data_IF_928916928920
#
_entry.id   IF_928916928920
#
_cell.length_a   1.000
_cell.length_b   1.000
_cell.length_c   1.000
_cell.angle_alpha   90.00
_cell.angle_beta   90.00
_cell.angle_gamma   90.00
#
_symmetry.space_group_name_H-M   'P 1'
#
loop_
_entity.id
_entity.type
_entity.pdbx_description
1 polymer ?
#
# COMPACT_ATOMS: atom_id res chain seq x y z
N UNK A 1 -21.06 8.13 8.20
CA UNK A 1 -21.99 7.02 7.64
C UNK A 1 -20.76 6.19 7.05
N UNK A 2 -20.35 5.17 7.98
CA UNK A 2 -18.93 4.18 7.42
C UNK A 2 -19.48 3.88 6.41
N UNK A 3 -19.10 3.45 5.24
CA UNK A 3 -19.35 3.08 3.77
C UNK A 3 -17.90 1.78 3.88
N UNK A 4 -18.23 0.65 4.38
CA UNK A 4 -17.48 -0.41 4.64
C UNK A 4 -16.89 -0.52 3.20
N UNK A 5 -15.94 -0.85 2.37
CA UNK A 5 -15.20 -0.80 1.47
C UNK A 5 -15.74 -2.12 1.14
N UNK A 6 -16.86 -2.40 -0.34
CA UNK A 6 -17.45 -3.50 -0.81
C UNK A 6 -16.06 -3.66 -1.71
N UNK A 7 -15.45 -5.18 -1.72
CA UNK A 7 -14.71 -5.91 -2.58
C UNK A 7 -15.21 -6.84 -3.01
N UNK A 8 -15.58 -6.32 -4.36
CA UNK A 8 -16.14 -7.29 -5.67
C UNK A 8 -15.16 -8.77 -5.44
N UNK A 9 -16.21 -10.20 -5.38
CA UNK A 9 -15.52 -11.34 -5.43
C UNK A 9 -14.58 -11.48 -6.90
N UNK A 10 -15.17 -10.78 -7.92
CA UNK A 10 -14.16 -11.03 -8.92
C UNK A 10 -12.73 -10.38 -8.75
N UNK A 11 -12.65 -9.52 -7.89
CA UNK A 11 -11.47 -8.81 -7.57
C UNK A 11 -10.53 -9.71 -6.87
N UNK A 12 -11.56 -9.96 -5.60
CA UNK A 12 -10.93 -11.12 -4.41
C UNK A 12 -9.90 -12.07 -5.04
N UNK A 13 -11.04 -12.87 -6.10
CA UNK A 13 -10.55 -14.03 -6.61
C UNK A 13 -9.22 -13.85 -7.73
N UNK A 14 -9.08 -12.83 -8.21
CA UNK A 14 -8.43 -12.42 -9.36
C UNK A 14 -6.76 -11.89 -8.71
N UNK A 15 -7.25 -11.34 -7.17
CA UNK A 15 -5.88 -10.90 -5.94
C UNK A 15 -5.11 -11.78 -5.20
N UNK A 16 -6.72 -13.35 -5.25
CA UNK A 16 -5.87 -14.52 -4.62
C UNK A 16 -5.03 -15.29 -6.16
N UNK A 17 -4.73 -15.26 -7.02
CA UNK A 17 -4.36 -15.72 -7.89
C UNK A 17 -5.75 -16.24 -8.23
N UNK A 18 -6.79 -16.40 -8.24
CA UNK A 18 -7.69 -17.63 -8.81
C UNK A 18 -8.34 -17.73 -10.25
N UNK A 19 -7.52 -18.20 -10.92
CA UNK A 19 -8.11 -18.03 -12.74
C UNK A 19 -9.37 -18.59 -12.47
N UNK A 20 -10.50 -17.52 -12.91
CA UNK A 20 -11.71 -17.93 -13.64
C UNK A 20 -11.79 -17.96 -15.11
N UNK A 21 -12.27 -18.68 -15.28
CA UNK A 21 -11.88 -19.38 -16.78
C UNK A 21 -13.60 -18.80 -17.40
N UNK A 22 -14.71 -19.39 -16.78
CA UNK A 22 -15.85 -18.33 -17.06
C UNK A 22 -16.47 -18.00 -15.93
N UNK A 23 -17.40 -17.42 -15.68
CA UNK A 23 -18.70 -16.74 -14.93
C UNK A 23 -19.88 -16.46 -15.08
N UNK A 24 -20.98 -16.26 -14.52
CA UNK A 24 -22.45 -15.97 -14.53
C UNK A 24 -22.82 -15.26 -13.18
N UNK A 25 -23.34 -14.35 -13.11
CA UNK A 25 -24.49 -14.15 -12.22
C UNK A 25 -26.07 -14.39 -13.04
N UNK A 26 -26.63 -14.88 -11.29
CA UNK A 26 -27.67 -15.56 -11.69
C UNK A 26 -28.27 -15.25 -10.35
N UNK A 27 -29.67 -14.15 -10.69
CA UNK A 27 -30.72 -13.65 -9.44
C UNK A 27 -32.09 -14.16 -9.39
N UNK A 28 -32.49 -14.65 -8.55
CA UNK A 28 -33.86 -15.10 -8.47
C UNK A 28 -34.58 -14.11 -7.77
N UNK A 29 -34.63 -13.13 -7.99
CA UNK A 29 -35.07 -11.60 -7.38
C UNK A 29 -34.75 -11.27 -6.14
N UNK A 30 -34.18 -12.09 -5.35
CA UNK A 30 -33.71 -11.83 -4.00
C UNK A 30 -32.36 -11.52 -3.84
N UNK A 31 -32.09 -12.81 -3.93
CA UNK A 31 -30.63 -12.96 -3.85
C UNK A 31 -29.96 -12.94 -5.66
N UNK A 32 -28.29 -12.20 -5.44
CA UNK A 32 -27.78 -13.03 -6.72
C UNK A 32 -26.37 -13.20 -6.49
N UNK A 33 -26.42 -15.00 -7.17
CA UNK A 33 -25.63 -15.81 -7.03
C UNK A 33 -24.72 -15.45 -8.06
N UNK A 34 -22.87 -15.85 -7.36
CA UNK A 34 -21.93 -15.46 -8.43
C UNK A 34 -21.50 -16.95 -8.41
N UNK A 35 -21.69 -17.54 -9.83
CA UNK A 35 -21.30 -18.82 -10.32
C UNK A 35 -19.65 -18.92 -11.43
N UNK A 36 -18.74 -19.48 -10.89
CA UNK A 36 -17.42 -19.33 -11.69
C UNK A 36 -17.45 -20.66 -11.56
N UNK A 37 -16.15 -20.65 -13.07
CA UNK A 37 -15.58 -22.11 -13.42
C UNK A 37 -13.85 -21.58 -13.13
N UNK A 38 -13.32 -22.68 -12.58
CA UNK A 38 -11.94 -23.05 -12.50
C UNK A 38 -11.60 -24.49 -12.26
N UNK A 39 -10.65 -24.52 -12.82
CA UNK A 39 -10.27 -26.05 -13.69
C UNK A 39 -9.57 -26.85 -12.64
N UNK A 40 -7.91 -25.75 -12.46
CA UNK A 40 -7.18 -26.36 -11.53
C UNK A 40 -6.94 -25.01 -10.36
N UNK A 41 -7.30 -25.57 -9.25
CA UNK A 41 -6.93 -24.58 -8.13
C UNK A 41 -6.23 -25.61 -7.31
N UNK A 42 -5.28 -24.75 -6.42
CA UNK A 42 -4.25 -25.56 -5.84
C UNK A 42 -4.97 -25.60 -5.06
N UNK A 43 -4.25 -26.53 -3.87
CA UNK A 43 -4.70 -26.77 -2.48
C UNK A 43 -4.78 -25.55 -1.59
N UNK A 44 -4.07 -24.64 -1.35
CA UNK A 44 -4.12 -23.42 -0.53
C UNK A 44 -5.21 -22.68 -1.29
N UNK A 45 -5.60 -22.61 -2.47
CA UNK A 45 -7.02 -21.83 -2.93
C UNK A 45 -8.12 -22.67 -2.75
N UNK A 46 -8.22 -24.00 -2.88
CA UNK A 46 -9.38 -24.72 -2.05
C UNK A 46 -9.72 -24.13 -1.08
N UNK A 47 -8.40 -24.21 -0.24
CA UNK A 47 -8.82 -23.75 1.46
C UNK A 47 -9.38 -22.23 1.70
N UNK A 48 -9.23 -21.26 0.52
CA UNK A 48 -9.42 -19.95 0.38
C UNK A 48 -11.44 -19.58 0.19
N UNK A 49 -11.31 -20.28 -0.66
CA UNK A 49 -12.81 -20.98 -1.32
C UNK A 49 -13.24 -21.48 0.25
N UNK A 50 -13.12 -21.82 0.85
CA UNK A 50 -13.99 -22.36 2.29
C UNK A 50 -14.04 -21.18 2.99
N UNK A 51 -12.93 -20.60 3.25
CA UNK A 51 -12.98 -19.54 4.62
C UNK A 51 -13.96 -18.49 3.80
N UNK A 52 -13.83 -18.10 2.24
CA UNK A 52 -15.03 -17.30 1.76
C UNK A 52 -16.34 -17.83 1.69
N UNK A 53 -16.57 -18.90 2.33
CA UNK A 53 -17.89 -19.73 2.14
C UNK A 53 -18.79 -19.78 0.83
N UNK A 54 -17.79 -20.03 0.26
CA UNK A 54 -18.04 -20.28 -1.42
C UNK A 54 -18.27 -21.61 -1.64
N UNK A 55 -19.28 -22.28 -2.07
CA UNK A 55 -19.77 -23.39 -2.35
C UNK A 55 -19.16 -24.09 -3.62
N UNK A 56 -18.13 -25.15 -2.90
CA UNK A 56 -18.13 -25.99 -4.31
C UNK A 56 -18.89 -26.63 -4.79
N UNK A 57 -19.49 -26.72 -6.05
CA UNK A 57 -20.40 -27.65 -6.95
C UNK A 57 -19.39 -28.93 -7.63
N UNK A 58 -19.80 -29.45 -8.58
CA UNK A 58 -19.17 -30.77 -9.06
C UNK A 58 -18.16 -30.17 -10.29
N UNK A 59 -17.27 -30.47 -10.26
CA UNK A 59 -16.37 -30.60 -11.95
C UNK A 59 -16.16 -29.00 -12.12
N UNK A 60 -14.97 -28.48 -10.74
CA UNK A 60 -14.65 -27.21 -10.92
C UNK A 60 -15.51 -26.15 -10.87
N UNK A 61 -16.79 -26.22 -10.75
CA UNK A 61 -17.61 -25.22 -10.39
C UNK A 61 -18.03 -25.02 -9.10
N UNK A 62 -17.92 -23.15 -8.69
CA UNK A 62 -18.21 -22.77 -7.32
C UNK A 62 -19.16 -21.51 -7.95
N UNK A 63 -19.75 -21.55 -6.32
CA UNK A 63 -21.23 -20.56 -6.13
C UNK A 63 -20.71 -19.91 -4.85
N UNK A 64 -21.35 -18.48 -5.26
CA UNK A 64 -21.36 -17.46 -4.14
C UNK A 64 -22.14 -16.66 -4.29
N UNK A 65 -23.04 -16.97 -2.61
CA UNK A 65 -24.28 -15.78 -2.59
C UNK A 65 -24.09 -14.44 -2.64
N UNK A 66 -22.72 -14.15 -2.02
CA UNK A 66 -21.92 -13.17 -2.21
C UNK A 66 -21.49 -12.68 -3.28
N UNK A 67 -21.57 -11.45 -3.77
CA UNK A 67 -21.23 -10.39 -5.01
C UNK A 67 -20.06 -9.65 -4.42
N UNK A 68 -20.32 -9.23 -3.46
CA UNK A 68 -19.13 -8.42 -2.35
C UNK A 68 -18.78 -8.47 -1.23
N UNK A 69 -17.53 -8.55 -0.36
CA UNK A 69 -16.95 -8.83 0.75
C UNK A 69 -16.71 -7.23 1.54
N UNK A 70 -16.81 -7.52 2.91
CA UNK A 70 -16.56 -6.17 3.58
C UNK A 70 -14.83 -6.52 3.73
N UNK A 71 -14.08 -5.09 3.38
CA UNK A 71 -13.17 -5.22 3.30
C UNK A 71 -11.89 -5.50 4.82
N UNK A 72 -12.49 -5.11 5.46
CA UNK A 72 -11.66 -5.45 6.77
C UNK A 72 -12.47 -6.64 6.88
N UNK A 73 -13.35 -7.38 6.94
CA UNK A 73 -13.41 -8.79 7.15
C UNK A 73 -12.79 -9.95 6.54
N UNK A 74 -12.36 -9.69 5.29
CA UNK A 74 -11.63 -10.69 4.63
C UNK A 74 -10.08 -10.37 4.85
N UNK A 75 -10.09 -9.14 5.28
CA UNK A 75 -8.24 -8.88 5.20
C UNK A 75 -7.67 -10.19 5.80
N UNK A 76 -7.75 -10.90 6.65
CA UNK A 76 -7.30 -12.03 6.97
C UNK A 76 -7.09 -12.94 6.18
N UNK A 77 -7.79 -12.87 4.64
CA UNK A 77 -7.61 -14.01 3.44
C UNK A 77 -6.72 -13.38 2.61
N UNK A 78 -6.73 -12.02 2.60
CA UNK A 78 -5.81 -10.93 1.89
C UNK A 78 -4.74 -10.88 2.14
N UNK A 79 -4.00 -11.03 3.49
CA UNK A 79 -3.00 -10.36 4.02
C UNK A 79 -1.62 -11.41 3.59
N UNK A 80 -1.45 -12.68 3.38
CA UNK A 80 -0.34 -13.62 2.95
C UNK A 80 -0.16 -12.55 1.17
N UNK A 81 -1.10 -12.49 0.46
CA UNK A 81 -1.22 -11.62 -0.63
C UNK A 81 -0.29 -10.66 -0.85
N UNK A 82 -0.43 -9.37 0.10
CA UNK A 82 -0.12 -8.44 0.51
C UNK A 82 1.33 -8.61 1.14
N UNK A 83 1.52 -9.30 2.20
CA UNK A 83 2.83 -9.93 2.71
C UNK A 83 3.29 -10.02 1.48
N UNK A 84 3.64 -10.97 -0.21
CA UNK A 84 4.05 -11.35 -1.35
C UNK A 84 4.51 -9.69 -1.39
N UNK A 85 3.38 -8.91 -1.92
CA UNK A 85 3.17 -8.12 -2.64
C UNK A 85 4.73 -6.88 -2.03
N UNK A 86 4.13 -6.41 -0.67
CA UNK A 86 5.51 -5.85 -0.13
C UNK A 86 6.56 -6.19 -0.24
N UNK A 87 6.63 -7.47 0.46
CA UNK A 87 8.16 -8.25 0.20
C UNK A 87 8.80 -7.66 -1.01
N UNK A 88 8.20 -7.63 -2.26
CA UNK A 88 8.98 -7.63 -3.70
C UNK A 88 9.00 -6.33 -3.58
N UNK A 89 7.99 -5.31 -3.38
CA UNK A 89 8.41 -3.84 -3.11
C UNK A 89 9.50 -3.44 -2.21
N UNK A 90 9.73 -3.89 -1.53
CA UNK A 90 10.93 -3.68 -0.62
C UNK A 90 12.23 -4.14 -1.21
N UNK A 91 12.06 -5.23 -1.82
CA UNK A 91 13.63 -6.14 -2.73
C UNK A 91 13.66 -5.05 -3.54
N UNK A 92 12.47 -4.16 -3.97
CA UNK A 92 12.89 -3.52 -5.22
C UNK A 92 13.93 -2.43 -5.02
N UNK A 93 12.98 -2.09 -4.37
CA UNK A 93 13.65 -0.46 -3.41
C UNK A 93 15.20 -0.33 -3.04
N UNK A 94 15.26 -1.30 -2.23
CA UNK A 94 16.24 -2.00 -1.71
C UNK A 94 17.58 -2.10 -2.74
N UNK A 95 17.21 -2.16 -3.71
CA UNK A 95 17.70 -2.96 -5.40
C UNK A 95 18.29 -1.60 -5.76
N UNK A 96 17.33 -0.47 -5.72
CA UNK A 96 17.11 0.90 -6.18
C UNK A 96 18.04 1.94 -5.87
N UNK A 97 17.88 1.96 -3.77
CA UNK A 97 18.86 2.59 -3.23
C UNK A 97 19.51 2.09 -3.43
N UNK A 98 20.71 1.12 -3.74
CA UNK A 98 21.81 0.99 -4.27
C UNK A 98 22.50 1.38 -5.34
N UNK A 99 21.57 0.97 -6.25
CA UNK A 99 22.53 1.28 -8.10
C UNK A 99 22.20 2.26 -7.22
N UNK A 100 21.56 3.60 -7.34
CA UNK A 100 21.61 5.25 -6.89
C UNK A 100 23.02 5.58 -6.01
N UNK A 101 22.97 4.68 -4.91
CA UNK A 101 24.09 4.77 -3.90
C UNK A 101 25.75 4.67 -4.76
N UNK A 102 25.42 3.68 -5.44
CA UNK A 102 26.87 3.13 -5.93
C UNK A 102 26.83 4.37 -7.22
N UNK A 103 25.84 4.75 -8.39
CA UNK A 103 26.21 5.92 -9.52
C UNK A 103 26.59 7.11 -8.66
N UNK A 104 26.01 7.63 -7.48
CA UNK A 104 26.51 8.98 -6.93
C UNK A 104 27.62 9.06 -6.15
N UNK A 105 27.94 8.21 -5.43
CA UNK A 105 28.97 8.02 -5.07
C UNK A 105 30.36 7.99 -5.85
N UNK A 106 30.02 7.20 -7.03
CA UNK A 106 31.52 7.66 -7.94
C UNK A 106 31.23 9.10 -8.74
N UNK A 107 30.68 9.56 -8.33
CA UNK A 107 30.21 10.94 -8.80
C UNK A 107 31.03 12.24 -7.85
N UNK A 108 30.55 11.98 -6.67
CA UNK A 108 30.16 12.90 -5.46
C UNK A 108 31.30 12.18 -4.05
N UNK A 109 31.62 11.14 -4.08
CA UNK A 109 32.19 10.84 -2.70
C UNK A 109 31.75 10.68 -1.92
N UNK A 110 30.55 10.11 -1.48
CA UNK A 110 29.33 10.32 -0.97
C UNK A 110 27.93 9.22 -0.84
N UNK A 111 27.72 8.91 -0.58
CA UNK A 111 26.07 7.98 -1.07
C UNK A 111 24.75 9.24 -0.72
N UNK A 112 24.23 9.01 -1.58
CA UNK A 112 22.83 10.38 -1.48
C UNK A 112 21.74 9.14 -0.16
N UNK A 113 21.74 7.85 -0.18
CA UNK A 113 20.58 7.44 0.85
C UNK A 113 21.78 6.57 2.28
N UNK A 114 21.08 6.72 3.03
CA UNK A 114 21.83 6.09 4.08
C UNK A 114 21.78 4.56 4.63
N UNK A 115 22.52 3.77 4.82
CA UNK A 115 21.85 2.25 4.11
C UNK A 115 22.12 1.47 5.64
N UNK A 116 22.77 2.33 6.93
CA UNK A 116 22.87 1.47 8.03
C UNK A 116 21.59 1.80 8.59
N UNK A 117 20.51 2.31 8.06
CA UNK A 117 19.23 2.53 9.31
C UNK A 117 18.07 1.84 8.18
N UNK A 118 18.70 1.59 6.75
CA UNK A 118 17.66 0.56 6.11
C UNK A 118 17.54 -0.62 6.53
N UNK A 119 18.49 -0.97 7.47
CA UNK A 119 18.39 -2.60 7.70
C UNK A 119 17.65 -2.65 8.90
N UNK A 120 17.51 -2.11 9.48
CA UNK A 120 16.62 -1.84 11.05
C UNK A 120 15.45 -1.35 10.55
N UNK A 121 15.24 -1.04 9.43
CA UNK A 121 14.01 -0.77 9.29
C UNK A 121 13.26 -1.80 8.31
N UNK A 122 14.11 -2.75 7.50
CA UNK A 122 13.93 -3.84 6.47
C UNK A 122 13.62 -4.88 7.47
N UNK A 123 14.21 -5.18 9.03
CA UNK A 123 13.51 -5.93 9.34
C UNK A 123 12.14 -6.07 10.30
N UNK A 124 11.93 -4.87 10.69
CA UNK A 124 11.23 -4.37 11.15
C UNK A 124 10.13 -4.60 10.12
N UNK A 125 10.11 -4.19 8.82
CA UNK A 125 8.57 -4.00 8.19
C UNK A 125 8.39 -4.93 7.13
N UNK A 126 9.63 -6.16 6.74
CA UNK A 126 9.72 -6.81 5.56
C UNK A 126 8.94 -8.21 5.76
N UNK A 127 7.40 -8.43 4.91
CA UNK A 127 6.56 -8.62 5.27
C UNK A 127 5.46 -8.56 6.36
N UNK A 128 5.61 -7.22 6.73
CA UNK A 128 4.78 -6.77 8.11
C UNK A 128 3.62 -5.74 7.51
N UNK A 129 2.24 -6.13 7.81
CA UNK A 129 1.65 -4.92 6.83
C UNK A 129 1.18 -4.05 7.92
N UNK A 130 0.74 -2.61 8.28
CA UNK A 130 0.52 -1.84 9.13
C UNK A 130 -0.79 -1.57 9.14
N UNK A 131 -1.73 -2.36 10.03
CA UNK A 131 -3.19 -2.72 10.12
C UNK A 131 -3.85 -1.74 11.28
N UNK A 132 -2.98 -1.03 11.67
CA UNK A 132 -3.53 0.05 12.89
C UNK A 132 -3.03 1.50 12.62
N UNK A 133 -3.45 2.46 13.21
CA UNK A 133 -2.78 3.77 12.77
C UNK A 133 -1.59 4.24 13.65
N UNK A 134 -1.19 3.57 14.80
CA UNK A 134 0.27 3.52 14.84
C UNK A 134 1.30 3.08 14.27
N UNK A 135 1.14 2.00 13.82
CA UNK A 135 1.58 1.09 13.17
C UNK A 135 1.77 1.39 11.64
N UNK A 136 1.21 2.36 11.14
CA UNK A 136 0.95 3.02 10.04
C UNK A 136 1.87 4.75 10.23
N UNK A 137 1.24 4.88 10.91
CA UNK A 137 2.73 6.54 11.68
C UNK A 137 4.43 6.04 11.35
N UNK A 138 4.57 5.08 12.16
CA UNK A 138 5.48 4.12 12.31
C UNK A 138 6.53 3.97 11.56
N UNK A 139 5.63 3.40 9.74
CA UNK A 139 5.83 2.95 8.75
C UNK A 139 6.27 4.31 8.07
N UNK A 140 5.50 5.54 8.20
CA UNK A 140 5.85 6.66 7.31
C UNK A 140 7.01 6.99 7.86
N UNK A 141 7.26 7.04 9.29
CA UNK A 141 8.22 7.69 10.05
C UNK A 141 9.46 7.11 9.11
N UNK A 142 9.68 5.58 9.32
CA UNK A 142 10.99 5.19 8.70
C UNK A 142 11.15 5.31 7.38
N UNK A 143 9.29 4.80 6.60
CA UNK A 143 9.97 5.44 4.98
C UNK A 143 11.03 6.99 4.87
N UNK A 144 9.80 8.03 5.76
CA UNK A 144 10.60 9.49 5.62
C UNK A 144 12.04 9.28 5.81
N UNK A 145 12.43 8.48 6.86
CA UNK A 145 13.50 8.40 7.37
C UNK A 145 14.66 7.98 6.63
N UNK A 146 14.59 6.55 5.45
CA UNK A 146 14.77 6.41 4.54
C UNK A 146 15.20 6.91 3.14
N UNK A 147 13.84 7.93 2.59
CA UNK A 147 14.13 8.44 1.34
C UNK A 147 14.69 9.84 1.51
N UNK A 148 13.74 10.50 2.62
CA UNK A 148 13.64 12.17 2.46
C UNK A 148 14.97 12.47 3.64
N UNK A 149 15.09 12.07 4.35
CA UNK A 149 15.69 12.30 5.73
C UNK A 149 17.64 11.87 5.19
N UNK A 150 17.72 11.05 4.79
CA UNK A 150 18.93 10.52 4.32
C UNK A 150 19.48 11.37 3.01
N UNK A 151 18.80 11.93 2.23
CA UNK A 151 19.16 13.14 1.03
C UNK A 151 19.47 14.14 1.91
N UNK A 152 19.82 14.52 3.42
CA UNK A 152 20.18 15.78 3.56
C UNK A 152 21.71 15.73 4.15
N UNK A 153 22.23 16.46 3.59
CA UNK A 153 23.62 16.72 4.35
C UNK A 153 24.25 17.95 5.20
N UNK A 154 24.49 18.26 6.25
CA UNK A 154 23.99 19.60 7.20
C UNK A 154 23.06 20.15 6.85
N UNK A 155 22.07 19.73 7.27
CA UNK A 155 20.85 19.85 7.32
C UNK A 155 19.98 20.25 5.99
N UNK A 156 20.94 20.24 4.85
CA UNK A 156 20.02 21.05 3.45
C UNK A 156 19.99 19.66 3.20
N UNK A 157 19.00 19.58 2.01
CA UNK A 157 18.75 18.57 1.06
C UNK A 157 19.48 18.71 0.06
N UNK A 158 20.11 17.62 -0.59
CA UNK A 158 21.66 17.59 -1.48
C UNK A 158 20.75 17.38 -2.74
N UNK A 159 19.53 16.24 -2.74
CA UNK A 159 18.48 15.91 -4.13
C UNK A 159 18.32 17.45 -4.81
N UNK A 160 18.27 16.70 -6.18
CA UNK A 160 17.87 17.64 -7.08
C UNK A 160 16.25 18.54 -6.67
N UNK A 161 16.30 19.47 -6.95
CA UNK A 161 14.82 19.70 -6.76
C UNK A 161 13.57 19.40 -7.41
N UNK A 162 14.03 19.37 -8.60
CA UNK A 162 12.78 18.81 -9.69
C UNK A 162 12.28 16.88 -8.71
N UNK A 163 13.33 16.32 -8.08
CA UNK A 163 12.88 14.91 -7.28
C UNK A 163 12.17 15.71 -6.14
N UNK A 164 12.59 16.92 -5.45
CA UNK A 164 11.71 17.54 -4.19
C UNK A 164 10.37 17.50 -4.78
N UNK A 165 9.83 17.90 -6.21
CA UNK A 165 8.63 18.02 -6.40
C UNK A 165 7.99 17.02 -7.22
N UNK A 166 8.72 15.42 -7.04
CA UNK A 166 8.18 14.54 -7.28
C UNK A 166 6.95 14.18 -6.35
N UNK A 167 6.04 13.26 -7.30
CA UNK A 167 4.40 13.40 -6.44
C UNK A 167 4.66 12.24 -4.80
N UNK A 168 5.53 11.40 -5.17
CA UNK A 168 5.90 10.59 -3.92
C UNK A 168 6.27 11.06 -2.82
N UNK A 169 7.52 12.48 -3.03
CA UNK A 169 8.18 13.31 -2.14
C UNK A 169 7.12 13.98 -1.53
N UNK A 170 6.05 14.74 -1.84
CA UNK A 170 5.19 15.45 -1.53
C UNK A 170 4.88 14.95 -0.79
N UNK A 171 3.40 13.42 -1.29
CA UNK A 171 2.78 12.69 -0.29
C UNK A 171 3.57 12.76 0.89
N UNK A 172 4.58 11.80 0.93
CA UNK A 172 5.19 11.44 2.40
C UNK A 172 5.32 12.28 2.58
N UNK A 173 6.01 13.65 2.33
CA UNK A 173 5.89 14.66 3.61
C UNK A 173 4.55 15.10 4.06
N UNK A 174 3.61 14.85 3.50
CA UNK A 174 2.46 15.63 3.60
C UNK A 174 1.89 14.57 4.71
N UNK A 175 1.66 12.99 4.39
CA UNK A 175 1.28 12.40 5.47
C UNK A 175 1.93 12.16 6.46
N UNK A 176 3.30 12.44 6.76
CA UNK A 176 4.23 12.78 7.87
C UNK A 176 4.02 14.12 8.68
N UNK A 177 3.91 14.92 8.15
CA UNK A 177 2.78 16.04 8.92
C UNK A 177 1.67 16.05 10.06
N UNK A 178 2.45 15.95 11.09
CA UNK A 178 1.40 15.50 12.27
C UNK A 178 0.18 16.85 12.25
N UNK A 179 -0.81 16.77 12.56
CA UNK A 179 -1.75 17.96 12.51
C UNK A 179 -2.15 18.29 13.76
N UNK A 180 -0.67 18.33 14.51
CA UNK A 180 -1.36 18.54 15.90
C UNK A 180 -1.03 20.57 16.01
N UNK A 181 -2.30 21.05 17.23
CA UNK A 181 -2.29 22.10 17.05
C UNK A 181 -2.44 22.83 18.43
N UNK A 182 -1.87 24.26 18.70
CA UNK A 182 -2.08 24.80 19.90
C UNK A 182 -3.35 25.54 19.90
N UNK A 183 -4.14 25.60 20.94
CA UNK A 183 -5.33 25.85 20.91
C UNK A 183 -5.88 27.85 21.12
N UNK A 184 -4.98 28.31 19.91
CA UNK A 184 -5.19 29.34 18.92
C UNK A 184 -5.69 28.95 17.38
N UNK A 185 -6.60 30.03 17.55
CA UNK A 185 -7.40 30.13 16.23
C UNK A 185 -6.45 29.85 15.02
N UNK A 186 -5.61 30.30 14.98
CA UNK A 186 -4.27 30.50 13.96
C UNK A 186 -3.96 28.92 13.82
N UNK A 187 -3.92 27.97 15.29
CA UNK A 187 -3.28 26.68 15.27
C UNK A 187 -4.26 26.14 14.73
N UNK A 188 -5.51 26.57 14.66
CA UNK A 188 -6.66 25.47 14.18
C UNK A 188 -6.65 25.54 12.41
N UNK A 189 -6.55 26.89 12.46
CA UNK A 189 -6.60 27.12 10.82
C UNK A 189 -5.28 26.33 10.18
N UNK A 190 -4.44 26.62 10.73
CA UNK A 190 -3.21 26.23 10.00
C UNK A 190 -3.51 24.22 10.37
N UNK A 191 -4.12 23.82 10.97
CA UNK A 191 -4.15 21.95 10.96
C UNK A 191 -5.27 21.86 9.83
N UNK A 192 -6.52 22.69 10.30
CA UNK A 192 -7.76 22.29 9.26
C UNK A 192 -6.75 21.53 7.75
N UNK A 193 -6.23 23.12 6.90
CA UNK A 193 -5.11 23.32 6.17
C UNK A 193 -4.75 21.95 6.02
N UNK A 194 -3.93 21.01 6.70
CA UNK A 194 -2.98 20.31 6.72
C UNK A 194 -3.33 18.98 6.74
N UNK A 195 -4.50 19.01 7.42
CA UNK A 195 -5.52 18.01 7.08
C UNK A 195 -6.39 17.74 5.92
N UNK A 196 -6.54 18.73 5.06
CA UNK A 196 -7.13 18.89 3.71
C UNK A 196 -6.20 18.56 2.76
N UNK A 197 -5.04 19.01 2.75
CA UNK A 197 -3.69 17.97 1.87
C UNK A 197 -3.50 16.92 2.20
N UNK A 198 -3.69 16.48 3.77
CA UNK A 198 -3.29 14.43 3.57
C UNK A 198 -4.76 13.52 2.71
N UNK A 199 -6.07 14.88 3.42
CA UNK A 199 -7.24 13.81 3.02
C UNK A 199 -7.07 14.07 1.50
N UNK A 200 -6.01 15.42 0.42
CA UNK A 200 -6.18 14.89 -0.61
C UNK A 200 -5.26 13.60 -1.19
N UNK A 201 -4.11 13.49 -0.23
CA UNK A 201 -2.96 12.65 -0.50
C UNK A 201 -3.86 11.44 -0.67
N UNK A 202 -4.70 11.03 0.26
CA UNK A 202 -5.50 9.44 0.49
C UNK A 202 -6.61 9.27 -0.57
N UNK A 203 -7.04 10.41 -0.78
CA UNK A 203 -7.53 10.26 -1.83
C UNK A 203 -7.21 10.02 -3.14
N UNK A 204 -6.04 10.42 -3.67
CA UNK A 204 -5.50 10.65 -4.88
C UNK A 204 -4.68 9.11 -4.51
N UNK A 205 -4.17 8.37 -3.59
CA UNK A 205 -3.17 6.94 -3.18
C UNK A 205 -4.40 5.72 -3.25
N UNK A 206 -5.61 5.97 -2.74
CA UNK A 206 -6.71 5.10 -2.43
C UNK A 206 -7.87 5.28 -2.65
N UNK A 207 -8.26 6.25 -3.54
CA UNK A 207 -9.44 6.90 -3.31
C UNK A 207 -10.38 7.74 -2.38
N UNK A 208 -10.09 7.28 -1.10
CA UNK A 208 -10.64 8.11 -0.21
C UNK A 208 -10.13 8.90 0.45
N UNK A 209 -10.90 9.89 1.65
CA UNK A 209 -10.06 10.92 2.21
C UNK A 209 -9.65 11.01 3.69
N UNK A 210 -10.50 9.77 3.96
CA UNK A 210 -10.17 9.01 6.04
C UNK A 210 -9.37 7.78 5.38
N UNK A 211 -8.69 7.61 6.52
CA UNK A 211 -8.38 5.95 6.93
C UNK A 211 -9.36 5.30 8.03
N UNK A 212 -10.64 4.67 7.46
CA UNK A 212 -11.38 4.75 8.73
C UNK A 212 -11.28 2.65 9.12
N UNK A 213 -10.33 2.57 8.65
CA UNK A 213 -10.28 0.50 8.53
C UNK A 213 -9.17 0.72 8.19
N UNK A 214 -8.91 -1.06 8.88
CA UNK A 214 -7.45 -1.41 9.16
C UNK A 214 -6.74 -1.42 7.69
N UNK A 215 -7.91 -2.06 6.89
CA UNK A 215 -7.40 -1.89 5.00
C UNK A 215 -6.90 -0.69 4.19
N UNK A 216 -7.67 -0.09 5.02
CA UNK A 216 -7.11 1.40 4.49
C UNK A 216 -5.57 1.32 4.55
N UNK A 217 -4.75 1.40 6.09
CA UNK A 217 -3.58 1.44 6.09
C UNK A 217 -2.34 0.44 5.44
N UNK A 218 -2.96 -0.55 5.04
CA UNK A 218 -2.26 -1.74 4.15
C UNK A 218 -2.68 -1.02 3.05
N UNK A 219 -3.70 -0.52 1.75
CA UNK A 219 -3.64 -0.12 1.10
C UNK A 219 -2.62 0.81 1.05
N UNK A 220 -2.68 1.95 1.70
CA UNK A 220 -1.67 3.14 1.69
C UNK A 220 -0.45 2.55 1.61
N UNK A 221 0.09 1.99 2.60
CA UNK A 221 1.55 1.47 2.80
C UNK A 221 2.28 0.90 1.61
N UNK A 222 1.28 0.34 0.68
CA UNK A 222 1.33 -0.84 -0.74
C UNK A 222 1.66 0.63 -1.46
N UNK A 223 0.87 1.63 -1.53
CA UNK A 223 0.64 2.37 -2.57
C UNK A 223 1.87 2.91 -2.65
N UNK A 224 2.38 3.38 -1.24
CA UNK A 224 3.61 4.44 -1.29
C UNK A 224 4.65 3.69 -1.44
N UNK A 225 4.99 2.67 -1.27
CA UNK A 225 5.96 1.65 -1.69
C UNK A 225 6.01 1.69 -3.27
N UNK A 226 5.15 1.19 -3.89
CA UNK A 226 5.34 1.62 -5.36
C UNK A 226 5.49 2.80 -6.00
N UNK A 227 5.10 3.50 -5.55
CA UNK A 227 5.21 4.95 -5.48
C UNK A 227 6.50 5.49 -5.20
N UNK A 228 6.99 4.60 -4.26
CA UNK A 228 8.42 5.07 -3.69
C UNK A 228 9.73 4.54 -4.70
N UNK A 229 9.12 3.85 -5.40
CA UNK A 229 10.02 2.83 -6.30
C UNK A 229 10.04 3.35 -7.87
N UNK A 230 8.75 3.95 -7.89
CA UNK A 230 8.47 4.61 -9.28
C UNK A 230 10.09 6.13 -9.23
N UNK A 231 9.44 6.82 -7.89
CA UNK A 231 10.22 7.94 -7.61
C UNK A 231 12.03 7.40 -7.67
N UNK A 232 12.74 6.16 -6.71
CA UNK A 232 13.90 5.59 -6.82
C UNK A 232 13.76 5.58 -8.35
N UNK A 233 13.31 4.78 -9.29
CA UNK A 233 13.49 4.53 -10.62
C UNK A 233 13.83 6.15 -11.50
N UNK A 234 13.51 7.13 -11.53
CA UNK A 234 13.33 8.28 -11.99
C UNK A 234 14.77 9.30 -11.65
N UNK A 235 14.83 9.06 -10.37
CA UNK A 235 16.32 9.26 -9.59
C UNK A 235 17.29 8.64 -10.40
N UNK A 236 17.40 7.39 -10.26
CA UNK A 236 18.36 6.23 -10.84
C UNK A 236 18.44 6.42 -12.31
N UNK A 237 17.59 7.10 -13.06
CA UNK A 237 17.67 7.36 -14.34
C UNK A 237 18.42 8.51 -14.30
N UNK A 238 18.47 9.75 -13.86
CA UNK A 238 19.14 10.95 -14.02
C UNK A 238 20.45 10.51 -13.50
N UNK A 239 20.63 10.05 -12.40
CA UNK A 239 22.24 9.70 -12.06
C UNK A 239 23.14 8.81 -13.14
#
# INVERSE_FOLDING_TARGET
MNISQEYEIEDLLNDLGIEVEDSARISDGELTYFIFFSSNLESEQEDLIEILNIDKLKYGLYCSNKTNYVSNEILHVLEPVYIISEQKLWEEMIKNLQLINQKYYLKTEYHLFELNQLLLILIKWNGKLATYESDFNDFINDLNRIVRLSCKYHGKFIIDESYMNHPFWRELATIRNKTFHHSTEEGYKKAVKLIKRQEKVFKQLIGKEHLDSNFDFVNIQIKLLEHCNIFLNDVRGAI
#
